data_IF_068623018534
#
_entry.id   IF_068623018534
#
_cell.length_a   1.000
_cell.length_b   1.000
_cell.length_c   1.000
_cell.angle_alpha   90.00
_cell.angle_beta   90.00
_cell.angle_gamma   90.00
#
_symmetry.space_group_name_H-M   'P 1'
#
loop_
_entity.id
_entity.type
_entity.pdbx_description
1 polymer ?
#
# COMPACT_ATOMS: atom_id res chain seq x y z
N UNK A 1 11.68 35.16 -16.93
CA UNK A 1 10.53 35.66 -15.78
C UNK A 1 10.31 34.25 -15.42
N UNK A 2 10.83 33.94 -13.60
CA UNK A 2 10.42 32.80 -13.22
C UNK A 2 9.14 33.18 -12.05
N UNK A 3 8.20 32.84 -12.26
CA UNK A 3 6.70 33.09 -11.39
C UNK A 3 7.11 32.70 -10.47
N UNK A 4 6.67 33.20 -9.53
CA UNK A 4 6.86 32.84 -7.95
C UNK A 4 5.58 31.84 -7.64
N UNK A 5 6.11 30.59 -7.50
CA UNK A 5 5.43 29.69 -6.96
C UNK A 5 4.78 29.20 -6.11
N UNK A 6 3.99 29.57 -5.00
CA UNK A 6 3.26 29.98 -3.81
C UNK A 6 2.81 28.17 -3.44
N UNK A 7 3.82 27.11 -3.10
CA UNK A 7 3.50 26.28 -2.28
C UNK A 7 2.39 26.22 -1.14
N UNK A 8 1.04 25.11 -1.63
CA UNK A 8 0.50 24.84 0.12
C UNK A 8 0.98 23.37 0.27
N UNK A 9 1.94 23.29 0.91
CA UNK A 9 2.76 21.97 2.17
C UNK A 9 1.85 21.09 2.54
N UNK A 10 0.98 20.22 2.15
CA UNK A 10 0.47 19.43 3.70
C UNK A 10 1.10 18.77 4.22
N UNK A 11 1.62 18.17 5.89
CA UNK A 11 2.06 17.17 6.37
C UNK A 11 1.03 16.10 6.08
N UNK A 12 1.15 15.32 6.03
CA UNK A 12 0.22 13.62 6.31
C UNK A 12 0.88 13.12 6.87
N UNK A 13 0.21 12.68 8.55
CA UNK A 13 1.13 11.92 8.89
C UNK A 13 0.90 10.23 8.41
N UNK A 14 2.14 9.63 8.63
CA UNK A 14 2.11 8.02 8.08
C UNK A 14 1.08 6.99 8.78
N UNK A 15 1.04 7.79 9.81
CA UNK A 15 -0.05 6.61 10.82
C UNK A 15 -1.19 6.45 10.48
N UNK A 16 -1.76 7.64 10.07
CA UNK A 16 -3.04 7.58 9.80
C UNK A 16 -3.99 6.28 8.65
N UNK A 17 -2.67 5.57 7.94
CA UNK A 17 -2.55 4.82 7.01
C UNK A 17 -2.15 3.16 7.36
N UNK A 18 -1.81 2.91 8.94
CA UNK A 18 -1.19 1.88 9.30
C UNK A 18 -2.40 1.75 10.71
N UNK A 19 -3.21 0.81 10.44
CA UNK A 19 -4.18 0.98 11.19
C UNK A 19 -3.75 0.19 12.70
N UNK A 20 -3.31 0.84 13.35
CA UNK A 20 -3.79 0.46 14.79
C UNK A 20 -5.37 0.12 14.60
N UNK A 21 -6.08 -1.30 15.11
CA UNK A 21 -7.21 -2.10 15.12
C UNK A 21 -7.45 -1.62 16.75
N UNK A 22 -7.37 -0.55 17.31
CA UNK A 22 -8.05 0.59 18.29
C UNK A 22 -9.63 0.96 18.02
N UNK A 23 -10.75 0.46 18.09
CA UNK A 23 -11.73 0.44 17.88
C UNK A 23 -12.30 1.99 18.48
N UNK A 24 -12.13 2.85 17.71
CA UNK A 24 -12.44 4.41 18.58
C UNK A 24 -14.10 4.46 17.51
N UNK A 25 -14.79 4.05 18.11
CA UNK A 25 -16.15 4.10 17.78
C UNK A 25 -16.92 5.43 17.89
N UNK A 26 -17.15 5.98 16.64
CA UNK A 26 -17.90 7.51 17.39
C UNK A 26 -17.90 8.33 15.50
N UNK A 27 -19.17 7.69 15.01
CA UNK A 27 -19.92 8.20 13.97
C UNK A 27 -21.39 7.61 14.11
N UNK A 28 -22.11 8.28 14.41
CA UNK A 28 -23.67 7.55 14.42
C UNK A 28 -24.64 7.64 13.67
N UNK A 29 -24.57 6.12 12.98
CA UNK A 29 -25.68 6.43 12.21
C UNK A 29 -26.34 5.11 12.19
N UNK A 30 -28.01 5.00 12.64
CA UNK A 30 -28.74 4.91 13.24
C UNK A 30 -28.99 3.63 11.79
N UNK A 31 -29.11 2.09 12.40
CA UNK A 31 -29.94 1.35 11.65
C UNK A 31 -30.15 -0.05 12.64
N UNK A 32 -31.46 0.58 13.61
CA UNK A 32 -31.82 -0.48 14.39
C UNK A 32 -32.41 -2.04 13.87
N UNK A 33 -31.60 -3.11 14.25
CA UNK A 33 -32.60 -4.51 14.87
C UNK A 33 -32.49 -4.79 15.59
N UNK A 34 -33.62 -4.92 16.29
CA UNK A 34 -33.79 -6.00 17.24
C UNK A 34 -33.01 -7.33 17.45
N UNK A 35 -32.08 -7.63 18.20
CA UNK A 35 -32.19 -8.97 18.64
C UNK A 35 -32.11 -9.43 20.19
N UNK A 36 -32.97 -10.20 20.65
CA UNK A 36 -33.48 -10.83 21.83
C UNK A 36 -32.55 -11.48 22.40
N UNK A 37 -32.21 -11.11 23.91
CA UNK A 37 -32.03 -11.40 24.83
C UNK A 37 -32.05 -13.27 25.84
N UNK A 38 -31.85 -14.20 25.44
CA UNK A 38 -31.83 -14.87 26.57
C UNK A 38 -30.65 -15.53 26.87
N UNK A 39 -30.82 -15.93 28.54
CA UNK A 39 -29.70 -16.05 29.08
C UNK A 39 -29.58 -17.57 29.37
N UNK A 40 -28.53 -18.66 29.35
CA UNK A 40 -28.30 -19.77 29.68
C UNK A 40 -27.38 -20.28 30.51
N UNK A 41 -27.62 -20.68 31.79
CA UNK A 41 -27.01 -20.61 32.79
C UNK A 41 -26.27 -22.22 33.13
N UNK A 42 -25.00 -22.39 33.61
CA UNK A 42 -25.10 -23.48 34.45
C UNK A 42 -25.08 -25.15 33.90
N UNK A 43 -23.61 -25.46 33.66
CA UNK A 43 -23.26 -26.38 34.54
C UNK A 43 -21.34 -27.25 34.42
N UNK A 44 -21.06 -26.93 35.23
CA UNK A 44 -19.22 -27.50 35.66
C UNK A 44 -19.71 -29.55 35.67
N UNK A 45 -19.08 -30.15 34.98
CA UNK A 45 -18.85 -31.24 35.60
C UNK A 45 -17.07 -31.77 35.19
N UNK A 46 -16.52 -31.96 36.25
CA UNK A 46 -15.29 -32.73 36.28
C UNK A 46 -15.07 -33.78 36.01
N UNK A 47 -14.64 -34.75 35.75
CA UNK A 47 -14.03 -35.98 35.44
C UNK A 47 -12.80 -36.64 35.91
N UNK A 48 -12.15 -37.64 36.30
CA UNK A 48 -11.31 -37.65 37.59
C UNK A 48 -9.88 -38.09 36.69
N UNK A 49 -8.77 -38.00 37.44
CA UNK A 49 -7.36 -38.73 37.21
C UNK A 49 -7.13 -40.03 36.22
N UNK A 50 -6.50 -39.87 35.63
CA UNK A 50 -5.74 -41.10 35.15
C UNK A 50 -4.30 -40.91 34.79
N UNK A 51 -2.84 -41.17 35.67
CA UNK A 51 -2.08 -40.98 35.17
C UNK A 51 -1.22 -42.17 34.64
N UNK A 52 -0.33 -42.14 33.82
CA UNK A 52 0.39 -43.09 33.21
C UNK A 52 1.61 -42.68 33.30
N UNK A 53 2.33 -42.77 33.99
CA UNK A 53 4.43 -42.50 34.00
C UNK A 53 4.91 -42.49 33.06
N UNK A 54 5.51 -41.64 32.26
CA UNK A 54 6.42 -41.12 31.39
C UNK A 54 7.69 -41.01 31.76
N UNK A 55 8.39 -42.34 30.84
CA UNK A 55 9.78 -42.15 31.69
C UNK A 55 10.57 -41.23 30.69
N UNK A 56 11.03 -40.18 31.14
CA UNK A 56 12.12 -38.88 31.16
C UNK A 56 13.09 -40.01 30.71
N UNK A 57 13.37 -40.05 29.00
CA UNK A 57 14.87 -40.27 28.94
C UNK A 57 15.67 -39.14 28.33
N UNK A 58 16.56 -38.97 29.50
CA UNK A 58 17.72 -37.46 29.56
C UNK A 58 18.49 -37.64 28.37
N UNK A 59 17.97 -37.42 26.72
CA UNK A 59 18.45 -37.35 25.86
C UNK A 59 20.01 -35.68 26.20
N UNK A 60 21.05 -36.22 26.39
CA UNK A 60 21.92 -35.33 26.88
C UNK A 60 22.57 -34.82 25.56
N UNK A 61 22.24 -34.09 24.75
CA UNK A 61 22.26 -33.62 23.51
C UNK A 61 23.58 -32.48 24.00
N UNK A 62 24.71 -32.20 23.79
CA UNK A 62 25.11 -31.01 24.07
C UNK A 62 24.92 -29.88 23.34
N UNK A 63 24.07 -29.50 24.24
CA UNK A 63 23.63 -27.56 23.73
C UNK A 63 25.32 -26.78 24.28
N UNK A 64 25.60 -26.29 22.32
CA UNK A 64 26.89 -25.57 22.13
C UNK A 64 26.18 -24.13 22.77
N UNK A 65 25.93 -23.53 24.57
CA UNK A 65 25.73 -22.58 25.15
C UNK A 65 26.74 -21.45 23.84
N UNK A 66 26.32 -20.92 22.90
CA UNK A 66 26.88 -20.07 22.38
C UNK A 66 26.53 -18.69 23.45
N UNK A 67 27.75 -18.55 23.80
CA UNK A 67 28.08 -17.29 25.21
C UNK A 67 27.24 -15.60 24.24
N UNK A 68 26.59 -15.56 23.53
CA UNK A 68 26.94 -14.45 22.68
C UNK A 68 25.43 -13.36 23.64
N UNK A 69 24.67 -14.23 24.17
CA UNK A 69 23.30 -13.47 24.92
C UNK A 69 24.11 -12.48 26.10
N UNK A 70 25.50 -12.64 26.49
CA UNK A 70 25.97 -11.22 27.57
C UNK A 70 26.53 -10.23 26.73
N UNK A 71 26.55 -10.11 25.62
CA UNK A 71 27.36 -9.06 25.31
C UNK A 71 26.52 -7.93 25.77
N UNK A 72 26.42 -6.36 26.12
CA UNK A 72 25.37 -5.79 27.16
C UNK A 72 25.22 -4.86 25.07
N UNK A 73 23.81 -4.32 25.39
CA UNK A 73 23.55 -3.81 24.03
C UNK A 73 24.67 -2.68 23.31
N UNK A 74 25.51 -2.79 22.25
CA UNK A 74 26.08 -1.69 21.62
C UNK A 74 25.17 -0.48 21.53
N UNK A 75 25.19 0.30 21.80
CA UNK A 75 24.78 1.87 21.80
C UNK A 75 24.89 2.49 20.44
N UNK A 76 25.45 2.18 20.02
CA UNK A 76 26.74 2.57 18.37
C UNK A 76 25.02 2.76 17.37
N UNK A 77 24.66 3.49 16.49
CA UNK A 77 24.15 4.07 15.44
C UNK A 77 24.49 2.89 13.97
N UNK A 78 25.03 1.87 14.59
CA UNK A 78 24.87 1.24 13.25
C UNK A 78 24.89 1.52 12.24
N UNK A 79 25.48 1.44 10.82
CA UNK A 79 24.98 1.64 9.42
C UNK A 79 23.83 0.98 9.06
N UNK A 80 22.70 0.72 7.96
CA UNK A 80 21.94 0.46 7.72
C UNK A 80 22.31 -1.29 7.23
N UNK A 81 23.93 -1.05 6.39
CA UNK A 81 24.52 -1.92 6.16
C UNK A 81 24.41 -3.15 7.12
N UNK A 82 25.35 -2.39 8.11
CA UNK A 82 25.62 -2.95 9.19
C UNK A 82 24.64 -4.02 10.46
N UNK A 83 23.41 -2.84 10.42
CA UNK A 83 22.76 -4.04 10.53
C UNK A 83 21.26 -4.86 9.86
N UNK A 84 22.03 -4.76 8.63
CA UNK A 84 20.88 -5.53 7.73
C UNK A 84 22.92 -6.89 7.47
N UNK A 85 23.44 -6.70 7.90
CA UNK A 85 24.64 -7.92 8.12
C UNK A 85 23.74 -8.24 9.53
N UNK A 86 23.74 -8.53 10.62
CA UNK A 86 23.67 -8.83 12.06
C UNK A 86 21.94 -9.43 11.27
N UNK A 87 21.42 -8.69 11.05
CA UNK A 87 20.23 -9.50 10.36
C UNK A 87 20.23 -10.74 9.50
N UNK A 88 21.02 -10.29 8.27
CA UNK A 88 21.35 -11.40 7.41
C UNK A 88 21.53 -12.62 8.18
N UNK A 89 22.61 -12.48 9.42
CA UNK A 89 23.52 -13.57 9.61
C UNK A 89 21.93 -14.66 10.56
N UNK A 90 20.98 -14.18 11.00
CA UNK A 90 20.17 -14.63 11.60
C UNK A 90 19.21 -15.23 10.54
N UNK A 91 19.04 -14.77 9.55
CA UNK A 91 17.80 -14.84 8.48
C UNK A 91 18.52 -16.17 7.80
N UNK A 92 19.74 -15.91 7.28
CA UNK A 92 20.34 -16.89 6.46
C UNK A 92 20.64 -18.11 7.21
N UNK A 93 20.76 -17.89 8.62
CA UNK A 93 20.52 -19.17 9.53
C UNK A 93 19.33 -20.10 9.71
N UNK A 94 17.82 -19.33 9.68
CA UNK A 94 17.14 -20.29 9.24
C UNK A 94 16.27 -20.48 7.78
N UNK A 95 16.83 -19.94 6.96
CA UNK A 95 16.93 -20.54 5.70
C UNK A 95 17.46 -21.62 5.56
N UNK A 96 18.58 -22.26 5.63
CA UNK A 96 19.03 -23.43 5.81
C UNK A 96 18.61 -24.81 6.07
N UNK A 97 17.50 -23.67 6.68
CA UNK A 97 16.03 -25.32 7.17
C UNK A 97 15.10 -25.70 6.33
N UNK A 98 15.16 -24.85 5.09
CA UNK A 98 14.06 -24.86 4.25
C UNK A 98 14.73 -24.57 3.01
N UNK A 99 15.78 -24.86 2.49
CA UNK A 99 16.24 -24.07 1.08
C UNK A 99 15.76 -25.62 0.00
N UNK A 100 14.63 -25.26 -0.75
CA UNK A 100 14.82 -25.92 -2.29
C UNK A 100 13.69 -25.27 -3.24
N UNK A 101 14.73 -24.49 -3.74
CA UNK A 101 13.98 -23.39 -4.93
C UNK A 101 14.46 -22.14 -5.45
N UNK A 102 14.93 -22.65 -6.87
CA UNK A 102 15.26 -21.50 -7.77
C UNK A 102 14.15 -20.50 -7.88
N UNK A 103 13.43 -19.43 -7.27
CA UNK A 103 12.60 -18.78 -8.12
C UNK A 103 12.78 -17.94 -9.07
N UNK A 104 13.45 -18.04 -9.77
CA UNK A 104 13.56 -16.86 -10.45
C UNK A 104 13.28 -17.17 -12.06
N UNK A 105 13.45 -18.57 -12.53
CA UNK A 105 13.44 -19.47 -13.42
C UNK A 105 11.74 -19.36 -13.62
N UNK A 106 10.99 -19.48 -12.70
CA UNK A 106 9.37 -19.59 -12.36
C UNK A 106 8.44 -18.19 -12.74
N UNK A 107 9.60 -16.80 -11.99
CA UNK A 107 9.07 -15.59 -12.52
C UNK A 107 9.10 -15.51 -14.38
N UNK A 108 10.40 -16.23 -14.74
CA UNK A 108 10.46 -15.11 -16.41
C UNK A 108 9.51 -16.51 -17.08
N UNK A 109 9.10 -17.81 -16.82
CA UNK A 109 8.11 -18.26 -17.26
C UNK A 109 7.12 -18.24 -17.18
N UNK A 110 6.06 -17.29 -16.30
CA UNK A 110 4.92 -17.60 -15.69
C UNK A 110 4.90 -15.54 -16.48
N UNK A 111 5.73 -15.31 -16.67
CA UNK A 111 5.35 -13.54 -17.44
C UNK A 111 5.95 -13.78 -18.79
N UNK A 112 6.22 -14.85 -19.28
CA UNK A 112 6.35 -15.23 -20.83
C UNK A 112 5.32 -15.56 -20.81
N UNK A 113 4.43 -16.75 -20.27
CA UNK A 113 3.16 -17.19 -20.56
C UNK A 113 1.62 -15.78 -20.54
N UNK A 114 2.35 -15.15 -19.91
CA UNK A 114 1.72 -13.80 -19.60
C UNK A 114 1.68 -12.87 -21.23
N UNK A 115 2.72 -12.69 -21.70
CA UNK A 115 2.84 -12.10 -22.78
C UNK A 115 2.56 -13.01 -23.94
N UNK A 116 2.84 -14.14 -23.95
CA UNK A 116 2.11 -15.11 -25.15
C UNK A 116 0.25 -14.52 -25.49
N UNK A 117 0.09 -14.90 -23.92
CA UNK A 117 -1.75 -14.55 -23.95
C UNK A 117 -2.29 -12.84 -24.31
N UNK A 118 -1.59 -12.49 -25.35
CA UNK A 118 -1.96 -10.68 -25.44
C UNK A 118 -3.00 -10.37 -26.05
N UNK A 119 -4.60 -10.89 -25.00
CA UNK A 119 -5.59 -10.96 -25.65
C UNK A 119 -5.90 -9.61 -26.46
N UNK A 120 -6.92 -9.14 -26.93
CA UNK A 120 -6.81 -7.53 -27.05
C UNK A 120 -7.79 -6.74 -26.05
N UNK A 121 -6.82 -6.02 -25.35
CA UNK A 121 -7.48 -5.26 -24.69
C UNK A 121 -8.78 -4.63 -24.24
N UNK A 122 -9.78 -5.51 -23.70
CA UNK A 122 -10.88 -5.72 -23.85
C UNK A 122 -11.17 -4.94 -22.97
N UNK A 123 -12.01 -3.22 -23.51
CA UNK A 123 -12.45 -2.76 -22.92
C UNK A 123 -14.51 -2.60 -22.29
N UNK A 124 -14.37 -2.82 -20.65
CA UNK A 124 -16.14 -2.46 -20.33
C UNK A 124 -16.51 -1.19 -20.54
N UNK A 125 -18.02 -1.62 -20.71
CA UNK A 125 -18.71 -0.33 -20.75
C UNK A 125 -19.67 -0.21 -19.59
N UNK A 126 -19.59 0.59 -18.79
CA UNK A 126 -20.76 1.19 -17.76
C UNK A 126 -21.42 1.63 -17.90
N UNK A 127 -22.63 1.72 -17.87
CA UNK A 127 -23.53 3.64 -17.53
C UNK A 127 -23.71 3.62 -16.41
N UNK A 128 -22.81 4.71 -15.53
CA UNK A 128 -23.52 5.30 -14.56
C UNK A 128 -24.60 6.16 -14.73
N UNK A 129 -25.46 5.96 -13.73
CA UNK A 129 -26.28 8.12 -13.11
C UNK A 129 -25.57 9.01 -12.28
N UNK A 130 -25.93 9.90 -13.82
CA UNK A 130 -24.71 11.18 -13.13
C UNK A 130 -26.05 11.75 -12.16
N UNK A 131 -25.74 11.98 -10.89
CA UNK A 131 -26.25 13.27 -10.43
C UNK A 131 -25.87 14.27 -10.65
N UNK A 132 -26.79 15.21 -11.18
CA UNK A 132 -26.69 16.32 -11.01
C UNK A 132 -25.85 17.17 -10.36
N UNK A 133 -24.52 17.13 -10.34
CA UNK A 133 -24.05 18.23 -9.56
C UNK A 133 -24.46 19.68 -9.70
N UNK A 134 -25.53 20.30 -10.03
CA UNK A 134 -26.00 21.82 -9.60
C UNK A 134 -26.90 21.88 -8.45
N UNK A 135 -26.18 22.63 -8.05
CA UNK A 135 -26.43 22.88 -6.44
C UNK A 135 -28.35 23.63 -7.05
N UNK A 136 -29.73 23.15 -6.31
CA UNK A 136 -30.72 23.17 -6.84
C UNK A 136 -30.68 25.13 -7.04
N UNK A 137 -31.37 25.37 -8.38
CA UNK A 137 -31.11 26.66 -8.64
C UNK A 137 -32.16 27.02 -7.20
N UNK A 138 -31.24 28.59 -6.39
CA UNK A 138 -31.75 29.31 -5.40
C UNK A 138 -32.89 30.33 -6.31
N UNK A 139 -34.38 29.46 -6.12
CA UNK A 139 -35.40 30.28 -6.86
C UNK A 139 -36.04 31.12 -5.77
N UNK A 140 -35.72 32.13 -5.99
CA UNK A 140 -36.23 33.31 -5.04
C UNK A 140 -37.80 33.12 -5.28
N UNK A 141 -38.16 32.33 -3.80
CA UNK A 141 -40.01 32.12 -3.94
C UNK A 141 -40.56 33.63 -3.58
N UNK A 142 -40.77 34.31 -5.11
CA UNK A 142 -41.94 34.84 -5.29
C UNK A 142 -43.41 34.24 -5.17
N UNK A 143 -44.18 34.40 -4.01
CA UNK A 143 -45.74 33.65 -3.96
C UNK A 143 -46.62 33.85 -4.92
N UNK A 144 -46.33 32.66 -6.26
CA UNK A 144 -47.65 33.17 -7.43
C UNK A 144 -48.13 31.27 -7.23
N UNK A 145 -49.60 31.58 -7.60
CA UNK A 145 -50.08 30.25 -7.31
C UNK A 145 -49.97 29.42 -8.36
N UNK A 146 -49.33 28.52 -7.40
CA UNK A 146 -48.27 26.98 -8.37
C UNK A 146 -49.47 25.58 -9.17
N UNK A 147 -49.59 25.94 -10.36
CA UNK A 147 -49.77 24.96 -11.51
C UNK A 147 -48.71 23.92 -11.35
N UNK A 148 -49.07 22.49 -11.38
CA UNK A 148 -48.46 21.35 -11.33
C UNK A 148 -47.41 21.35 -12.32
N UNK A 149 -46.42 22.16 -12.65
CA UNK A 149 -45.46 22.20 -13.73
C UNK A 149 -44.69 20.77 -13.62
N UNK A 150 -45.02 19.27 -14.31
CA UNK A 150 -44.32 18.07 -14.15
C UNK A 150 -43.24 18.70 -15.34
N UNK A 151 -42.13 18.94 -14.74
CA UNK A 151 -40.83 18.87 -15.19
C UNK A 151 -40.19 17.18 -15.12
N UNK A 152 -40.31 16.19 -15.62
CA UNK A 152 -39.60 15.48 -15.36
C UNK A 152 -38.12 15.28 -15.91
N UNK A 153 -37.70 15.77 -14.83
CA UNK A 153 -35.62 16.02 -15.61
C UNK A 153 -35.20 14.57 -15.58
N UNK A 154 -34.95 14.31 -17.05
CA UNK A 154 -34.56 12.90 -17.31
C UNK A 154 -33.58 12.71 -17.06
N UNK A 155 -33.07 11.93 -15.79
CA UNK A 155 -31.79 11.12 -15.66
C UNK A 155 -30.66 10.21 -16.59
N UNK A 156 -29.75 11.59 -17.09
CA UNK A 156 -28.36 11.70 -17.84
C UNK A 156 -27.76 10.11 -17.33
N UNK A 157 -27.52 9.51 -18.34
CA UNK A 157 -26.84 8.49 -17.94
C UNK A 157 -25.09 8.53 -18.70
N UNK A 158 -24.16 8.89 -17.58
CA UNK A 158 -22.68 8.95 -18.57
C UNK A 158 -22.05 7.67 -19.15
N UNK A 159 -21.61 7.08 -19.87
CA UNK A 159 -21.02 5.89 -20.80
C UNK A 159 -19.82 6.13 -19.61
N UNK A 160 -18.95 4.93 -18.82
CA UNK A 160 -17.77 5.21 -18.23
C UNK A 160 -16.95 3.87 -19.00
N UNK A 161 -15.92 3.98 -19.44
CA UNK A 161 -15.62 2.84 -20.44
C UNK A 161 -13.96 2.54 -19.29
N UNK A 162 -13.60 1.29 -18.69
CA UNK A 162 -12.39 0.58 -17.71
C UNK A 162 -11.97 -0.34 -18.40
N UNK A 163 -11.02 -0.46 -18.22
CA UNK A 163 -10.16 -1.73 -19.12
C UNK A 163 -10.37 -2.98 -17.84
N UNK A 164 -10.34 -3.92 -18.43
CA UNK A 164 -10.82 -5.33 -18.32
C UNK A 164 -10.16 -5.63 -17.16
N UNK A 165 -8.66 -5.30 -17.71
CA UNK A 165 -7.61 -5.62 -16.76
C UNK A 165 -6.79 -4.56 -17.22
N UNK A 166 -5.22 -4.71 -15.60
CA UNK A 166 -4.74 -4.03 -15.43
C UNK A 166 -3.18 -4.16 -16.48
N UNK A 167 -2.66 -3.49 -17.41
CA UNK A 167 -1.52 -4.04 -17.99
C UNK A 167 -0.15 -4.17 -17.44
N UNK A 168 0.73 -4.98 -17.57
CA UNK A 168 2.08 -4.85 -16.66
C UNK A 168 3.13 -4.24 -17.88
N UNK A 169 3.63 -3.38 -17.47
CA UNK A 169 5.30 -3.20 -18.08
C UNK A 169 5.86 -4.20 -18.44
N UNK A 170 7.08 -4.19 -19.24
CA UNK A 170 8.10 -4.65 -19.44
C UNK A 170 8.68 -5.12 -18.11
N UNK A 171 9.41 -5.86 -17.89
CA UNK A 171 10.47 -6.77 -17.03
C UNK A 171 11.51 -5.85 -16.75
N UNK A 172 12.06 -5.35 -16.43
CA UNK A 172 13.34 -4.30 -16.09
C UNK A 172 13.98 -5.04 -14.75
N UNK A 173 15.76 -5.15 -14.64
CA UNK A 173 15.99 -5.44 -13.51
C UNK A 173 16.38 -4.42 -12.92
N UNK A 174 16.92 -4.22 -11.74
CA UNK A 174 17.35 -3.19 -10.89
C UNK A 174 18.74 -2.84 -11.17
N UNK A 175 19.04 -1.42 -11.38
CA UNK A 175 20.52 -1.21 -11.54
C UNK A 175 21.28 -1.37 -10.23
N UNK A 176 22.15 -1.88 -10.45
CA UNK A 176 23.27 -2.13 -9.29
C UNK A 176 23.87 -0.18 -9.24
N UNK A 177 23.78 0.18 -9.87
CA UNK A 177 24.27 1.53 -9.69
C UNK A 177 23.76 2.29 -9.06
N UNK A 178 22.38 2.60 -8.99
CA UNK A 178 21.41 2.60 -7.80
C UNK A 178 21.84 2.62 -6.48
N UNK A 179 21.94 0.68 -6.46
CA UNK A 179 21.89 0.39 -5.08
C UNK A 179 24.11 0.74 -4.75
N UNK A 180 24.75 0.80 -5.39
CA UNK A 180 25.44 1.43 -5.37
C UNK A 180 25.94 3.23 -4.69
N UNK A 181 24.82 3.90 -5.52
CA UNK A 181 24.56 5.21 -5.01
C UNK A 181 24.19 5.45 -3.45
N UNK A 182 23.09 4.56 -3.16
CA UNK A 182 22.01 4.48 -2.01
C UNK A 182 22.85 3.59 -0.87
N UNK A 183 23.77 3.00 -1.49
CA UNK A 183 24.56 2.92 0.07
C UNK A 183 26.06 1.54 -0.60
N UNK A 184 27.09 2.29 -0.69
CA UNK A 184 28.35 1.91 -1.16
C UNK A 184 28.52 0.29 -1.30
N UNK A 185 28.59 -0.03 0.41
CA UNK A 185 28.75 -1.20 0.85
C UNK A 185 27.50 -2.60 0.38
N UNK A 186 27.14 -2.01 -0.79
CA UNK A 186 26.26 -2.82 -0.99
C UNK A 186 26.41 -3.48 -2.81
N UNK A 187 27.91 -2.58 -2.80
CA UNK A 187 28.48 -3.10 -4.57
C UNK A 187 28.17 -4.57 -5.04
N UNK A 188 29.21 -5.59 -4.01
CA UNK A 188 28.84 -7.24 -4.04
C UNK A 188 27.84 -7.78 -3.67
N UNK A 189 26.38 -7.01 -3.18
CA UNK A 189 25.56 -8.19 -2.49
C UNK A 189 24.51 -8.03 -4.04
N UNK A 190 23.89 -9.11 -3.89
CA UNK A 190 22.62 -9.98 -4.43
C UNK A 190 21.53 -8.94 -4.11
N UNK A 191 20.40 -8.82 -5.33
CA UNK A 191 19.52 -7.51 -5.38
C UNK A 191 18.33 -8.69 -4.33
N UNK A 192 18.35 -10.17 -4.42
CA UNK A 192 17.21 -10.87 -4.73
C UNK A 192 17.26 -10.95 -3.01
N UNK A 193 18.79 -10.77 -2.11
CA UNK A 193 18.86 -11.17 -0.78
C UNK A 193 18.74 -9.73 0.03
N UNK A 194 19.12 -8.72 -0.73
CA UNK A 194 19.06 -7.27 -0.24
C UNK A 194 17.48 -7.12 -0.16
N UNK A 195 16.18 -7.44 -1.23
CA UNK A 195 15.23 -7.37 -0.97
C UNK A 195 13.96 -8.37 0.40
N UNK A 196 15.13 -9.46 0.10
CA UNK A 196 14.47 -10.25 1.34
C UNK A 196 14.77 -9.74 2.93
N UNK A 197 15.83 -9.38 3.11
CA UNK A 197 16.58 -8.50 3.88
C UNK A 197 15.76 -7.04 4.77
N UNK A 198 15.29 -6.34 3.23
CA UNK A 198 14.31 -5.16 3.06
C UNK A 198 13.27 -5.60 3.42
N UNK A 199 12.97 -6.65 3.08
CA UNK A 199 11.44 -6.87 3.48
C UNK A 199 11.66 -7.31 5.50
N UNK A 200 12.36 -7.94 6.03
CA UNK A 200 12.25 -8.23 7.52
C UNK A 200 11.69 -6.73 8.23
N UNK A 201 13.39 -6.10 8.20
CA UNK A 201 13.68 -4.71 8.78
C UNK A 201 12.83 -3.34 7.98
N UNK A 202 12.18 -3.39 7.06
CA UNK A 202 11.01 -2.71 6.72
C UNK A 202 10.07 -1.83 6.69
N UNK A 203 8.83 -2.95 8.20
CA UNK A 203 8.42 -2.20 9.39
C UNK A 203 8.96 -1.25 9.98
N UNK A 204 10.15 -1.64 10.78
CA UNK A 204 10.30 -0.76 11.48
C UNK A 204 11.33 0.25 10.98
N UNK A 205 12.06 0.45 9.59
CA UNK A 205 12.09 1.62 8.74
C UNK A 205 11.00 2.52 8.77
N UNK A 206 9.83 1.86 8.79
CA UNK A 206 8.23 2.60 8.30
C UNK A 206 7.90 3.42 9.30
N UNK A 207 8.30 3.08 10.94
CA UNK A 207 7.81 2.97 12.47
C UNK A 207 8.49 4.60 12.53
N UNK A 208 9.99 4.18 12.12
CA UNK A 208 10.97 5.27 12.01
C UNK A 208 10.27 6.59 10.94
N UNK A 209 9.30 6.45 10.07
CA UNK A 209 9.53 7.77 9.62
C UNK A 209 8.37 8.08 10.27
N UNK A 210 7.55 7.65 11.29
CA UNK A 210 6.59 8.61 11.69
C UNK A 210 6.87 9.63 12.94
N UNK A 211 8.35 9.02 13.53
CA UNK A 211 9.08 9.96 14.30
C UNK A 211 9.56 11.15 14.20
N UNK A 212 9.04 11.50 12.70
CA UNK A 212 9.66 12.86 12.18
C UNK A 212 8.88 13.52 11.78
N UNK A 213 9.49 15.27 11.98
CA UNK A 213 8.53 16.52 11.56
C UNK A 213 9.69 16.73 10.87
N UNK A 214 9.03 16.95 9.48
CA UNK A 214 9.83 18.33 8.67
C UNK A 214 9.06 19.28 8.60
N UNK A 215 9.66 20.78 8.45
CA UNK A 215 9.23 22.14 8.60
C UNK A 215 9.11 22.45 7.26
N UNK A 216 7.85 23.12 6.90
CA UNK A 216 7.86 23.07 5.29
C UNK A 216 8.25 24.30 5.05
N UNK A 217 8.43 24.81 3.76
CA UNK A 217 8.91 26.16 3.39
C UNK A 217 7.87 26.65 2.61
N UNK A 218 7.95 28.53 2.96
CA UNK A 218 6.95 29.07 2.15
C UNK A 218 6.73 29.50 1.01
N UNK A 219 7.89 29.12 0.10
CA UNK A 219 7.99 30.48 -0.89
C UNK A 219 9.04 28.97 -1.95
N UNK A 220 9.56 28.27 -1.93
CA UNK A 220 10.24 27.22 -2.92
C UNK A 220 10.56 26.10 -2.23
N UNK A 221 10.38 24.79 -3.08
CA UNK A 221 11.07 23.50 -2.69
C UNK A 221 12.33 23.67 -2.70
N UNK A 222 13.02 23.53 -1.27
CA UNK A 222 14.55 23.65 -1.11
C UNK A 222 15.09 22.34 -1.32
N UNK A 223 16.34 22.47 -1.62
CA UNK A 223 17.15 20.77 -1.85
C UNK A 223 17.45 20.79 -1.12
N UNK A 224 17.77 21.31 0.45
CA UNK A 224 17.64 20.45 1.56
C UNK A 224 16.54 20.94 2.63
N UNK A 225 16.25 20.40 3.55
CA UNK A 225 15.20 20.76 4.53
C UNK A 225 15.41 20.21 5.83
N UNK A 226 15.82 20.91 6.64
CA UNK A 226 15.71 20.31 8.12
C UNK A 226 14.28 19.54 8.68
N UNK A 227 14.75 18.36 9.19
CA UNK A 227 13.90 17.67 10.04
C UNK A 227 14.04 17.75 11.46
N UNK A 228 12.93 18.01 11.97
CA UNK A 228 13.14 17.09 13.70
C UNK A 228 13.27 15.76 13.52
N UNK A 229 13.87 14.96 14.34
CA UNK A 229 13.98 13.70 14.90
C UNK A 229 13.64 13.67 16.53
N UNK A 230 12.58 12.47 16.78
CA UNK A 230 12.39 12.63 17.86
C UNK A 230 12.67 11.43 18.67
N UNK A 231 13.19 10.50 18.15
CA UNK A 231 13.36 9.23 18.30
C UNK A 231 14.98 8.84 17.60
N UNK A 232 15.94 8.86 18.32
CA UNK A 232 17.03 8.57 17.28
C UNK A 232 17.41 6.64 17.23
N UNK A 233 16.88 5.89 18.35
CA UNK A 233 16.55 4.29 18.46
C UNK A 233 16.13 4.00 16.64
N UNK A 234 15.31 4.89 16.16
CA UNK A 234 14.58 4.16 14.59
C UNK A 234 15.78 4.44 13.49
N UNK A 235 15.53 3.81 12.40
CA UNK A 235 16.19 3.96 11.11
C UNK A 235 15.71 5.46 10.42
N UNK A 236 16.84 6.27 11.07
CA UNK A 236 16.68 7.69 10.17
C UNK A 236 16.65 7.61 8.37
N UNK A 237 15.44 8.15 7.56
CA UNK A 237 15.20 8.39 6.33
C UNK A 237 16.66 9.25 6.09
N UNK A 238 16.87 8.64 4.40
CA UNK A 238 18.32 9.24 4.25
C UNK A 238 17.58 10.50 3.20
N UNK A 239 16.35 10.89 2.72
CA UNK A 239 16.07 11.49 1.91
C UNK A 239 14.37 12.38 2.20
N UNK A 240 14.11 13.20 1.26
CA UNK A 240 12.74 13.73 1.80
C UNK A 240 12.06 13.84 0.13
N UNK A 241 11.40 13.09 -0.44
CA UNK A 241 10.70 13.18 -1.84
C UNK A 241 9.54 14.28 -1.45
N UNK A 242 8.91 15.07 -2.79
CA UNK A 242 8.72 15.89 -2.71
C UNK A 242 7.42 15.36 -3.61
N UNK A 243 6.60 14.55 -3.43
CA UNK A 243 5.71 14.13 -4.57
C UNK A 243 5.03 15.78 -5.68
N UNK A 244 5.11 15.15 -6.63
CA UNK A 244 3.84 15.85 -7.41
C UNK A 244 3.43 15.55 -8.69
N UNK A 245 1.88 15.90 -8.74
CA UNK A 245 1.41 15.36 -10.34
C UNK A 245 1.65 16.07 -11.42
N UNK A 246 1.48 15.48 -12.66
CA UNK A 246 1.79 16.06 -14.02
C UNK A 246 0.47 17.44 -13.96
N UNK A 247 1.04 18.57 -14.72
CA UNK A 247 0.32 19.71 -14.94
C UNK A 247 -0.62 19.40 -16.30
N UNK A 248 -1.71 19.83 -15.55
CA UNK A 248 -3.01 19.66 -16.37
C UNK A 248 -2.87 20.87 -17.66
N UNK A 249 -3.15 20.37 -18.83
CA UNK A 249 -2.71 21.16 -19.71
C UNK A 249 -3.90 22.67 -20.10
N UNK A 250 -5.10 22.46 -19.24
CA UNK A 250 -6.68 23.06 -18.87
C UNK A 250 -5.73 24.49 -17.80
N UNK A 251 -4.58 24.14 -16.89
CA UNK A 251 -4.97 25.62 -16.21
C UNK A 251 -2.91 25.61 -16.30
N UNK A 252 -2.56 26.05 -16.98
CA UNK A 252 -0.94 25.98 -16.42
C UNK A 252 -0.01 26.98 -15.58
N UNK A 253 -1.54 27.84 -15.00
CA UNK A 253 -0.61 28.96 -13.64
C UNK A 253 -1.42 28.30 -12.42
N UNK A 254 -1.95 26.83 -12.56
CA UNK A 254 -2.27 26.72 -11.36
C UNK A 254 -0.92 25.93 -10.21
N UNK A 255 -0.92 26.60 -8.99
CA UNK A 255 0.39 26.12 -8.30
C UNK A 255 -0.06 24.37 -8.09
N UNK A 256 0.96 23.97 -8.24
CA UNK A 256 1.28 22.17 -8.04
C UNK A 256 0.72 21.67 -6.36
N UNK A 257 0.21 21.17 -5.95
CA UNK A 257 0.07 20.52 -4.88
C UNK A 257 1.47 19.42 -4.38
N UNK A 258 2.31 20.00 -3.70
CA UNK A 258 3.68 19.27 -3.52
C UNK A 258 3.41 18.38 -1.81
N UNK A 259 3.37 17.11 -1.88
CA UNK A 259 3.56 16.48 -0.58
C UNK A 259 5.02 16.19 -0.37
N UNK A 260 5.58 16.24 1.04
CA UNK A 260 6.78 15.92 1.05
C UNK A 260 6.77 14.10 2.11
N UNK A 261 7.28 13.30 1.39
CA UNK A 261 7.79 11.91 2.50
C UNK A 261 9.00 11.85 2.69
N UNK A 262 9.14 11.77 4.14
CA UNK A 262 10.55 10.98 4.53
C UNK A 262 10.79 9.44 3.84
N UNK A 263 11.99 9.58 3.43
CA UNK A 263 12.06 8.06 2.41
C UNK A 263 13.64 7.68 2.76
N UNK A 264 14.02 6.11 2.89
CA UNK A 264 14.90 5.63 2.48
C UNK A 264 15.22 5.36 1.16
N UNK A 265 16.40 5.67 0.93
CA UNK A 265 17.05 5.50 -0.75
C UNK A 265 16.39 4.35 -1.52
N UNK A 266 17.17 3.19 -0.42
CA UNK A 266 18.03 1.89 -0.14
C UNK A 266 16.24 1.29 -0.60
N UNK A 267 15.40 1.09 -0.25
CA UNK A 267 14.15 0.86 -0.56
C UNK A 267 13.50 0.63 -1.74
N UNK A 268 13.69 2.31 -1.95
CA UNK A 268 12.87 2.68 -3.57
C UNK A 268 14.32 2.24 -4.41
N UNK A 269 15.66 2.47 -4.54
CA UNK A 269 16.78 1.85 -5.30
C UNK A 269 16.54 0.05 -5.53
N UNK A 270 16.03 -0.72 -4.42
CA UNK A 270 15.70 -2.15 -4.54
C UNK A 270 14.76 -2.22 -5.30
N UNK A 271 13.26 -1.29 -5.33
CA UNK A 271 12.47 -1.75 -5.99
C UNK A 271 11.68 -1.00 -6.95
N UNK A 272 12.56 0.11 -7.54
CA UNK A 272 12.17 1.18 -8.51
C UNK A 272 12.68 1.34 -9.41
N UNK A 273 12.78 0.56 -10.71
CA UNK A 273 13.91 0.51 -11.62
C UNK A 273 14.44 1.65 -12.42
N UNK A 274 13.30 2.38 -12.25
CA UNK A 274 13.33 3.44 -13.48
C UNK A 274 13.37 5.07 -12.57
N UNK A 275 13.95 4.57 -11.53
CA UNK A 275 14.30 5.89 -10.94
C UNK A 275 15.95 5.88 -11.12
N UNK A 276 16.59 7.24 -11.31
CA UNK A 276 17.80 7.32 -11.24
C UNK A 276 18.25 7.58 -9.88
N UNK A 277 19.98 6.82 -10.03
CA UNK A 277 20.19 6.71 -8.40
C UNK A 277 19.97 8.21 -8.20
N UNK A 278 20.20 7.90 -6.41
CA UNK A 278 20.01 8.91 -5.25
C UNK A 278 21.50 9.51 -4.96
N UNK A 279 21.04 11.13 -4.76
CA UNK A 279 22.47 11.09 -4.30
C UNK A 279 22.91 10.95 -3.32
N UNK A 280 24.17 11.19 -2.55
CA UNK A 280 24.76 10.55 -1.70
C UNK A 280 23.94 11.34 -0.24
N UNK A 281 23.45 10.58 0.61
CA UNK A 281 23.06 11.31 1.79
C UNK A 281 24.09 12.03 2.44
N UNK A 282 23.72 12.77 3.05
CA UNK A 282 24.64 13.85 3.96
C UNK A 282 24.66 12.63 5.15
N UNK A 283 26.41 12.51 5.68
CA UNK A 283 26.75 11.89 6.81
C UNK A 283 25.87 12.04 7.72
N UNK A 284 25.21 11.58 8.67
CA UNK A 284 24.79 11.62 10.02
C UNK A 284 25.93 12.23 11.03
N UNK A 285 25.73 13.40 11.61
CA UNK A 285 26.71 13.90 12.67
C UNK A 285 26.57 12.84 13.67
N UNK A 286 28.55 12.58 13.84
CA UNK A 286 28.83 11.29 14.56
C UNK A 286 28.00 12.08 15.87
N UNK A 287 27.67 11.38 16.98
CA UNK A 287 26.89 11.22 17.71
C UNK A 287 28.08 11.37 19.15
N UNK A 288 28.10 12.16 19.52
CA UNK A 288 29.62 11.84 20.73
C UNK A 288 28.74 11.06 21.83
N UNK A 289 30.03 9.71 21.39
CA UNK A 289 29.48 8.41 22.17
C UNK A 289 29.27 8.78 23.61
N UNK A 290 29.93 10.02 24.44
CA UNK A 290 29.03 9.88 25.83
C UNK A 290 28.56 11.16 26.24
N UNK A 291 27.42 11.20 24.80
CA UNK A 291 26.08 12.02 25.44
C UNK A 291 25.17 11.47 25.80
N UNK A 292 24.50 12.00 27.09
CA UNK A 292 23.24 11.43 27.81
C UNK A 292 22.21 10.98 26.77
N UNK A 293 21.37 10.04 27.50
CA UNK A 293 20.65 9.54 26.30
C UNK A 293 19.69 11.08 26.12
N UNK A 294 19.66 11.84 24.74
CA UNK A 294 19.14 12.88 24.68
C UNK A 294 17.55 12.41 24.65
N UNK A 295 16.93 13.68 25.89
CA UNK A 295 15.51 13.61 25.58
C UNK A 295 14.84 14.68 24.70
N UNK A 296 15.88 15.66 24.58
CA UNK A 296 16.06 15.97 23.27
C UNK A 296 15.56 16.15 21.80
N UNK A 297 14.66 16.82 21.10
CA UNK A 297 14.48 16.52 19.87
C UNK A 297 15.82 16.99 18.47
N UNK A 298 16.44 15.94 17.89
CA UNK A 298 17.47 15.78 17.37
C UNK A 298 17.16 16.82 15.77
N UNK A 299 17.62 17.89 15.72
CA UNK A 299 17.37 18.92 14.33
C UNK A 299 18.67 18.24 13.00
N UNK A 300 18.26 17.57 11.72
CA UNK A 300 18.87 17.00 11.15
C UNK A 300 18.74 17.07 9.45
N UNK A 301 19.36 18.42 8.57
CA UNK A 301 18.92 18.18 7.32
C UNK A 301 19.32 17.33 6.39
N UNK A 302 18.03 17.32 6.11
CA UNK A 302 18.37 16.19 4.96
C UNK A 302 18.14 16.26 3.09
N UNK A 303 18.09 16.13 2.41
CA UNK A 303 18.38 16.49 0.65
C UNK A 303 16.87 16.42 0.34
N UNK A 304 16.32 16.99 -0.54
CA UNK A 304 15.07 16.58 -0.97
C UNK A 304 14.42 16.46 -2.28
N UNK A 305 14.13 15.57 -2.76
CA UNK A 305 14.23 14.72 -4.21
C UNK A 305 12.65 15.05 -4.88
N UNK A 306 12.53 16.05 -5.42
CA UNK A 306 11.30 15.78 -6.60
C UNK A 306 11.06 14.68 -7.30
N UNK A 307 9.91 14.38 -7.27
CA UNK A 307 9.21 13.35 -7.98
C UNK A 307 7.67 13.43 -8.70
N UNK A 308 7.97 13.33 -9.83
CA UNK A 308 6.58 13.40 -10.28
C UNK A 308 5.46 12.00 -10.15
N UNK A 309 4.40 11.59 -10.45
CA UNK A 309 3.66 10.30 -9.88
C UNK A 309 2.91 10.79 -10.97
N UNK A 310 1.91 9.70 -11.78
CA UNK A 310 0.79 10.15 -12.41
C UNK A 310 -0.62 10.32 -11.59
N UNK A 311 -0.32 9.86 -10.19
CA UNK A 311 -1.22 10.03 -9.14
C UNK A 311 -0.63 9.96 -7.80
N UNK A 312 -0.28 11.40 -7.54
CA UNK A 312 0.39 11.41 -6.00
C UNK A 312 -0.27 11.09 -5.31
N UNK A 313 -1.45 10.91 -4.81
CA UNK A 313 -2.34 10.59 -3.94
C UNK A 313 -2.55 8.92 -3.29
N UNK A 314 -1.97 8.33 -4.19
CA UNK A 314 -1.75 6.99 -3.98
C UNK A 314 -0.32 6.01 -3.39
N UNK A 315 0.74 7.42 -3.87
CA UNK A 315 2.06 7.50 -3.59
C UNK A 315 2.21 6.74 -1.71
N UNK A 316 1.41 7.01 -0.61
CA UNK A 316 1.14 6.51 0.32
C UNK A 316 1.03 5.18 0.79
N UNK A 317 -0.25 4.48 -0.02
CA UNK A 317 -0.43 2.87 -0.36
C UNK A 317 0.72 2.49 -1.09
N UNK A 318 1.55 2.87 -1.67
CA UNK A 318 2.57 2.09 -2.48
C UNK A 318 3.83 1.86 -1.51
N UNK A 319 4.16 2.81 -0.74
CA UNK A 319 4.87 3.22 0.08
C UNK A 319 4.72 1.97 1.12
N UNK A 320 3.64 2.30 2.07
CA UNK A 320 3.54 1.15 2.74
C UNK A 320 3.48 -0.42 2.42
N UNK A 321 3.36 -0.49 1.53
CA UNK A 321 3.30 -1.59 0.64
C UNK A 321 4.82 -1.99 0.30
N UNK A 322 6.12 -0.98 -0.15
CA UNK A 322 7.09 -1.23 -0.46
C UNK A 322 8.21 -1.50 0.99
N UNK A 323 7.79 -0.73 2.27
CA UNK A 323 8.02 -1.50 3.50
C UNK A 323 7.80 -2.57 3.77
N UNK A 324 6.49 -2.75 3.54
CA UNK A 324 5.87 -4.08 4.91
C UNK A 324 5.72 -5.09 4.12
N UNK A 325 5.30 -5.36 2.48
CA UNK A 325 5.18 -6.25 1.66
C UNK A 325 3.85 -6.88 2.28
N UNK A 326 2.80 -6.15 2.75
CA UNK A 326 1.56 -6.66 3.45
C UNK A 326 0.36 -6.96 2.40
N UNK A 327 0.39 -7.11 1.47
CA UNK A 327 -1.03 -7.55 0.38
C UNK A 327 -1.88 -7.03 1.20
N UNK A 328 -2.57 -7.84 2.42
CA UNK A 328 -3.64 -7.90 3.37
C UNK A 328 -3.84 -5.75 3.55
N UNK A 329 -3.33 -5.68 4.05
CA UNK A 329 -3.30 -4.27 4.24
C UNK A 329 -3.64 -3.40 2.84
N UNK A 330 -2.50 -3.74 1.96
CA UNK A 330 -2.92 -2.67 0.60
C UNK A 330 -4.08 -3.32 -0.01
N UNK A 331 -4.69 -4.33 0.06
CA UNK A 331 -6.30 -4.81 -0.23
C UNK A 331 -7.17 -3.58 0.62
N UNK A 332 -7.04 -4.07 1.61
CA UNK A 332 -8.15 -3.24 2.72
C UNK A 332 -8.07 -1.74 2.52
N UNK A 333 -6.87 -1.15 1.87
CA UNK A 333 -6.54 0.01 1.25
C UNK A 333 -7.07 0.92 0.37
N UNK A 334 -7.26 -0.50 -0.55
CA UNK A 334 -7.94 0.05 -2.05
C UNK A 334 -8.85 -0.37 -1.71
N UNK A 335 -10.01 -1.21 -1.02
CA UNK A 335 -11.61 -1.80 -1.22
C UNK A 335 -12.15 -0.11 -0.08
N UNK A 336 -13.42 0.00 -0.41
CA UNK A 336 -14.33 0.56 0.04
C UNK A 336 -14.26 0.55 1.68
N UNK A 337 -14.91 1.18 2.88
CA UNK A 337 -14.22 0.73 4.13
C UNK A 337 -15.52 -0.53 4.47
N UNK A 338 -15.59 -1.93 4.32
CA UNK A 338 -16.45 -2.87 4.03
C UNK A 338 -15.04 -4.10 4.61
N UNK A 339 -15.19 -4.90 5.46
CA UNK A 339 -13.99 -6.15 5.69
C UNK A 339 -13.95 -6.88 4.99
N UNK A 340 -13.31 -7.38 4.64
CA UNK A 340 -12.67 -8.75 3.76
C UNK A 340 -13.49 -9.54 4.44
N UNK A 341 -13.43 -11.10 3.61
CA UNK A 341 -14.60 -11.85 4.66
C UNK A 341 -13.27 -12.63 4.97
N UNK A 342 -13.63 -13.33 5.97
CA UNK A 342 -12.15 -14.28 6.74
C UNK A 342 -11.87 -15.35 5.38
N UNK A 343 -10.61 -15.63 5.28
CA UNK A 343 -10.07 -16.84 4.04
C UNK A 343 -10.51 -16.21 2.99
N UNK A 344 -10.18 -14.86 2.70
CA UNK A 344 -10.91 -14.60 1.11
C UNK A 344 -9.80 -14.83 0.01
N UNK A 345 -10.22 -15.65 -0.91
CA UNK A 345 -9.39 -16.39 -1.94
C UNK A 345 -9.80 -15.17 -3.40
N UNK A 346 -8.98 -14.62 -3.94
CA UNK A 346 -8.83 -14.03 -5.06
C UNK A 346 -9.23 -14.50 -6.37
N UNK A 347 -8.34 -16.06 -6.15
CA UNK A 347 -8.94 -16.69 -7.06
C UNK A 347 -9.89 -17.80 -7.11
N UNK A 348 -10.88 -17.57 -6.01
CA UNK A 348 -12.49 -18.08 -6.19
C UNK A 348 -12.91 -17.36 -6.47
N UNK A 349 -13.65 -17.62 -7.50
CA UNK A 349 -14.55 -16.81 -8.44
C UNK A 349 -16.01 -16.41 -7.72
N UNK A 350 -16.52 -17.29 -6.74
CA UNK A 350 -17.66 -17.09 -6.16
C UNK A 350 -17.23 -16.85 -4.45
N UNK A 351 -16.22 -16.59 -3.73
CA UNK A 351 -15.83 -15.70 -3.38
C UNK A 351 -16.02 -13.97 -3.51
N UNK A 352 -15.15 -13.77 -4.81
CA UNK A 352 -15.07 -12.21 -5.38
C UNK A 352 -16.45 -11.82 -5.58
N UNK A 353 -17.32 -12.88 -6.45
CA UNK A 353 -18.62 -12.59 -6.81
C UNK A 353 -19.52 -12.05 -5.52
N UNK A 354 -19.53 -13.06 -4.04
CA UNK A 354 -19.88 -12.80 -3.15
C UNK A 354 -20.15 -11.30 -2.54
N UNK A 355 -18.50 -11.02 -2.36
CA UNK A 355 -17.91 -9.83 -2.23
C UNK A 355 -18.17 -8.77 -2.59
N UNK A 356 -18.60 -9.13 -4.20
CA UNK A 356 -18.81 -8.07 -4.88
C UNK A 356 -19.84 -7.51 -5.04
N UNK A 357 -21.15 -8.75 -4.78
CA UNK A 357 -22.72 -8.48 -4.80
C UNK A 357 -22.75 -7.22 -3.30
N UNK A 358 -21.77 -7.72 -2.12
CA UNK A 358 -21.97 -7.13 -0.97
C UNK A 358 -21.14 -5.71 -1.00
N UNK A 359 -20.16 -5.62 -1.52
CA UNK A 359 -19.91 -4.05 -1.95
C UNK A 359 -21.42 -3.47 -2.45
N UNK A 360 -22.06 -3.82 -3.83
CA UNK A 360 -22.72 -3.40 -4.42
C UNK A 360 -24.29 -2.79 -3.92
N UNK A 361 -24.26 -3.95 -3.42
CA UNK A 361 -25.85 -3.96 -2.17
C UNK A 361 -25.36 -2.22 -1.12
N UNK A 362 -23.87 -1.85 -0.44
CA UNK A 362 -23.54 -1.33 0.16
C UNK A 362 -23.43 0.10 -0.02
N UNK A 363 -22.58 0.59 -1.41
CA UNK A 363 -22.21 1.62 -2.07
C UNK A 363 -23.04 1.70 -3.19
N UNK A 364 -22.80 2.81 -3.51
CA UNK A 364 -23.01 3.81 -5.18
C UNK A 364 -22.20 3.46 -5.60
N UNK A 365 -22.48 2.94 -7.50
CA UNK A 365 -21.89 2.57 -8.21
C UNK A 365 -20.83 3.95 -8.43
N UNK A 366 -21.27 5.19 -8.36
CA UNK A 366 -20.49 5.99 -7.84
C UNK A 366 -18.79 5.94 -7.00
N UNK A 367 -19.19 5.93 -5.68
CA UNK A 367 -18.42 5.78 -4.87
C UNK A 367 -17.27 4.17 -5.35
N UNK A 368 -17.71 3.11 -6.46
CA UNK A 368 -17.44 2.00 -6.13
C UNK A 368 -15.85 2.28 -7.42
N UNK A 369 -16.45 3.48 -8.18
CA UNK A 369 -15.84 4.20 -9.08
C UNK A 369 -14.70 4.74 -8.99
N UNK A 370 -14.69 5.59 -7.40
CA UNK A 370 -14.09 6.55 -6.94
C UNK A 370 -12.68 5.34 -6.50
N UNK A 371 -13.32 4.31 -6.13
CA UNK A 371 -12.16 3.09 -5.57
C UNK A 371 -11.73 2.30 -6.54
N UNK A 372 -11.76 2.46 -8.02
CA UNK A 372 -11.24 1.66 -9.32
C UNK A 372 -10.53 2.58 -9.23
N UNK A 373 -10.63 4.03 -9.31
CA UNK A 373 -9.87 4.90 -9.99
C UNK A 373 -8.81 4.95 -8.80
N UNK A 374 -8.89 4.83 -7.49
CA UNK A 374 -7.45 4.87 -6.69
C UNK A 374 -6.81 3.80 -7.16
N UNK A 375 -7.43 2.19 -7.28
CA UNK A 375 -6.84 1.41 -7.88
C UNK A 375 -6.00 1.68 -9.33
N UNK A 376 -6.71 2.08 -10.35
CA UNK A 376 -5.94 2.68 -11.26
C UNK A 376 -4.80 3.60 -10.72
N UNK A 377 -4.87 4.30 -10.52
CA UNK A 377 -3.68 5.62 -9.79
C UNK A 377 -2.71 4.79 -9.37
N UNK A 378 -2.85 3.89 -8.26
CA UNK A 378 -1.97 3.29 -7.77
C UNK A 378 -1.06 2.07 -8.83
N UNK A 379 -1.66 1.65 -10.09
CA UNK A 379 -1.29 0.94 -10.88
C UNK A 379 -0.55 1.83 -11.95
N UNK A 380 -1.10 3.09 -12.40
CA UNK A 380 -0.07 4.04 -12.85
C UNK A 380 1.32 4.55 -12.31
N UNK A 381 1.73 4.62 -10.72
CA UNK A 381 2.85 5.39 -10.29
C UNK A 381 3.58 3.58 -10.46
N UNK A 382 2.70 2.34 -10.35
CA UNK A 382 4.01 1.04 -10.42
C UNK A 382 4.17 1.20 -11.36
N UNK A 383 3.78 1.07 -12.54
CA UNK A 383 4.71 1.77 -14.06
C UNK A 383 5.12 2.45 -14.28
N UNK A 384 5.12 3.96 -13.92
CA UNK A 384 5.85 5.13 -13.75
C UNK A 384 7.53 4.44 -12.94
N UNK A 385 6.97 3.80 -12.13
CA UNK A 385 8.33 3.85 -11.10
C UNK A 385 9.04 2.30 -11.67
N UNK A 386 7.89 1.57 -12.58
CA UNK A 386 9.01 0.30 -13.09
C UNK A 386 8.94 -1.34 -11.86
N UNK A 387 8.36 -1.06 -10.91
CA UNK A 387 8.19 -2.00 -10.09
C UNK A 387 7.67 -2.96 -10.39
N UNK A 388 8.20 -4.14 -10.39
CA UNK A 388 7.89 -5.51 -10.45
C UNK A 388 8.05 -6.58 -9.20
N UNK A 389 6.99 -6.77 -8.54
CA UNK A 389 6.72 -7.94 -6.87
C UNK A 389 5.37 -7.90 -7.61
N UNK A 390 5.24 -9.33 -7.48
CA UNK A 390 4.44 -10.12 -7.94
C UNK A 390 3.05 -10.20 -7.00
N UNK A 391 3.18 -10.05 -5.74
CA UNK A 391 2.14 -9.79 -4.34
C UNK A 391 1.39 -8.39 -4.58
N UNK A 392 2.60 -7.73 -5.35
CA UNK A 392 1.79 -5.99 -5.19
C UNK A 392 0.97 -6.31 -6.31
N UNK A 393 1.17 -6.91 -7.69
CA UNK A 393 0.56 -7.21 -8.91
C UNK A 393 -0.64 -7.84 -8.54
N UNK A 394 -0.48 -8.94 -8.44
CA UNK A 394 -1.95 -9.99 -7.60
C UNK A 394 -3.03 -9.26 -6.75
N UNK A 395 -2.29 -8.42 -6.07
CA UNK A 395 -3.25 -7.88 -4.71
C UNK A 395 -3.98 -6.51 -5.63
N UNK A 396 -2.90 -6.12 -6.46
CA UNK A 396 -4.09 -4.59 -7.55
C UNK A 396 -4.97 -5.22 -8.36
N UNK A 397 -4.76 -6.65 -8.94
CA UNK A 397 -5.58 -7.55 -10.03
C UNK A 397 -6.68 -7.79 -9.44
N UNK A 398 -6.41 -8.25 -7.97
CA UNK A 398 -7.55 -8.68 -7.09
C UNK A 398 -8.79 -7.50 -6.90
N UNK A 399 -8.08 -7.05 -5.93
CA UNK A 399 -9.02 -5.25 -5.99
C UNK A 399 -9.62 -4.73 -7.85
N UNK A 400 -8.78 -4.79 -8.38
CA UNK A 400 -9.26 -4.37 -9.88
C UNK A 400 -11.15 -5.02 -9.89
N UNK A 401 -10.48 -6.42 -10.11
CA UNK A 401 -11.46 -7.93 -10.28
C UNK A 401 -13.12 -7.22 -9.69
N UNK A 402 -12.66 -7.36 -8.50
CA UNK A 402 -13.51 -7.62 -7.40
C UNK A 402 -14.58 -5.96 -7.68
N UNK A 403 -13.37 -4.54 -7.59
CA UNK A 403 -14.28 -3.89 -7.82
C UNK A 403 -14.83 -3.65 -9.35
N UNK A 404 -14.62 -3.72 -10.07
CA UNK A 404 -15.62 -4.03 -11.63
C UNK A 404 -16.67 -4.88 -11.30
N UNK A 405 -16.41 -6.06 -10.91
CA UNK A 405 -17.76 -7.23 -10.66
C UNK A 405 -18.64 -6.03 -9.54
N UNK A 406 -18.23 -5.50 -8.73
CA UNK A 406 -19.06 -4.48 -7.91
C UNK A 406 -19.80 -3.26 -8.46
N UNK A 407 -19.33 -2.92 -10.12
CA UNK A 407 -19.65 -1.97 -10.40
C UNK A 407 -20.99 -2.60 -11.48
N UNK A 408 -20.32 -4.21 -12.26
CA UNK A 408 -20.98 -4.53 -12.99
C UNK A 408 -22.37 -4.42 -12.33
N UNK A 409 -22.40 -5.46 -11.19
CA UNK A 409 -23.95 -5.28 -10.23
C UNK A 409 -24.48 -4.60 -10.24
N UNK A 410 -23.90 -3.25 -9.22
CA UNK A 410 -24.80 -1.95 -9.22
C UNK A 410 -25.19 -1.58 -9.74
N UNK A 411 -25.02 -1.33 -11.41
CA UNK A 411 -25.18 -0.96 -12.95
C UNK A 411 -26.23 -2.08 -13.55
N UNK A 412 -26.74 -3.01 -12.84
CA UNK A 412 -27.76 -3.85 -13.48
C UNK A 412 -26.58 -4.78 -14.61
N UNK A 413 -25.29 -5.20 -15.18
CA UNK A 413 -24.89 -5.46 -16.19
C UNK A 413 -23.76 -5.92 -15.53
N UNK A 414 -24.77 -7.24 -15.33
CA UNK A 414 -23.66 -8.30 -14.20
C UNK A 414 -22.96 -9.34 -15.29
N UNK A 415 -23.63 -9.91 -16.46
CA UNK A 415 -23.33 -10.31 -17.57
C UNK A 415 -21.61 -9.88 -17.71
N UNK A 416 -21.77 -8.72 -17.87
CA UNK A 416 -20.21 -8.12 -18.46
C UNK A 416 -19.04 -8.51 -18.06
N UNK A 417 -18.77 -9.05 -16.89
CA UNK A 417 -18.04 -9.47 -15.74
C UNK A 417 -18.11 -10.88 -15.21
N UNK A 418 -19.35 -11.30 -15.34
CA UNK A 418 -19.29 -13.05 -15.06
C UNK A 418 -20.03 -13.51 -15.99
N UNK A 419 -19.55 -14.36 -16.87
CA UNK A 419 -20.16 -15.04 -17.89
C UNK A 419 -20.99 -16.18 -17.09
N UNK A 420 -22.22 -16.59 -17.36
CA UNK A 420 -23.09 -17.74 -16.75
C UNK A 420 -22.69 -18.85 -17.13
N UNK A 421 -22.11 -19.59 -16.73
CA UNK A 421 -21.20 -21.31 -16.63
C UNK A 421 -22.13 -21.88 -17.59
N UNK A 422 -23.45 -21.69 -17.74
CA UNK A 422 -24.32 -22.52 -18.59
C UNK A 422 -24.10 -22.71 -20.00
N UNK A 423 -23.11 -22.15 -20.62
CA UNK A 423 -22.90 -22.40 -22.27
C UNK A 423 -21.74 -23.32 -22.54
N UNK A 424 -20.76 -23.68 -21.61
CA UNK A 424 -19.62 -25.04 -21.75
C UNK A 424 -20.89 -26.30 -22.05
N UNK A 425 -21.71 -26.87 -21.02
CA UNK A 425 -22.27 -28.24 -21.24
C UNK A 425 -22.70 -28.25 -22.67
N UNK A 426 -23.10 -26.82 -23.43
CA UNK A 426 -23.79 -27.66 -24.84
C UNK A 426 -23.19 -27.69 -25.96
N UNK A 427 -21.44 -27.82 -25.60
CA UNK A 427 -20.84 -28.37 -27.32
C UNK A 427 -20.07 -29.25 -26.67
N UNK A 428 -20.68 -30.44 -25.78
CA UNK A 428 -19.82 -31.69 -25.65
C UNK A 428 -20.83 -32.73 -26.09
N UNK A 429 -22.22 -32.51 -27.02
CA UNK A 429 -23.26 -33.60 -27.24
C UNK A 429 -23.06 -33.59 -28.84
#
# INVERSE_FOLDING_TARGET
MYGKQSLRIGSVRFLDLAGNGEETSGINGFCSRQLSSQPESLSRSTPPDTTPAMVLQSNFAKRVVSNVENHPPSTTTKSIASRLRTSITDAARRRRARANGTSTSKYNAVQAKRRSAKTPASNIKFRMATIPNVPPPVVDVEMRDAEPSGSSSATGNTPVVLPKELGRPDYRDVSREALVAADPELHDTDVTFLREALQEIGPDMLRGLAAITATPSKNALPNELNMIVHDLAVVLPSHLLAIYGPILKSNPEQKRKITLYPVHSLILSAYCTRLPPFPASIPLPALPTDAPPRSAPFSHTIPVRPLCLPHPASYLRLAAFLYTKRTDILMASLMPPCPLPAGFDASDRRQVEAYATQLATTFTGHALLQHAMIVHGLWQNVCALSIFDDSLWETMDAAWNVLLCAIAVSTGNKEAMMPTEEAEDSSSS
#
